data_IF_349605015110
#
_entry.id   IF_349605015110
#
_cell.length_a   1.000
_cell.length_b   1.000
_cell.length_c   1.000
_cell.angle_alpha   90.00
_cell.angle_beta   90.00
_cell.angle_gamma   90.00
#
_symmetry.space_group_name_H-M   'P 1'
#
loop_
_entity.id
_entity.type
_entity.pdbx_description
1 polymer ?
#
# COMPACT_ATOMS: atom_id res chain seq x y z
N UNK A 1 13.85 4.02 -13.91
CA UNK A 1 12.94 5.15 -13.83
C UNK A 1 11.22 5.09 -13.79
N UNK A 2 11.13 4.85 -12.10
CA UNK A 2 9.76 5.11 -11.42
C UNK A 2 9.00 6.38 -12.22
N UNK A 3 8.90 6.40 -13.75
CA UNK A 3 8.42 7.65 -14.18
C UNK A 3 6.67 7.65 -14.19
N UNK A 4 6.31 6.83 -13.88
CA UNK A 4 4.48 6.21 -14.04
C UNK A 4 3.67 6.87 -13.26
N UNK A 5 4.54 6.27 -11.93
CA UNK A 5 3.30 6.39 -10.45
C UNK A 5 3.64 7.99 -9.59
N UNK A 6 5.04 8.95 -10.30
CA UNK A 6 4.76 10.26 -9.12
C UNK A 6 3.71 10.91 -9.23
N UNK A 7 2.52 10.74 -9.83
CA UNK A 7 1.58 11.75 -10.33
C UNK A 7 0.09 10.87 -9.32
N UNK A 8 0.29 9.92 -8.75
CA UNK A 8 -0.99 8.95 -8.69
C UNK A 8 -1.30 9.03 -6.63
N UNK A 9 0.01 9.42 -6.30
CA UNK A 9 -0.19 9.15 -5.18
C UNK A 9 0.22 10.06 -4.09
N UNK A 10 0.24 10.34 -3.11
CA UNK A 10 0.64 11.55 -2.03
C UNK A 10 0.85 10.19 -0.67
N UNK A 11 2.41 10.72 -0.23
CA UNK A 11 2.82 9.86 1.02
C UNK A 11 3.32 11.06 2.24
N UNK A 12 2.54 10.47 2.98
CA UNK A 12 2.97 11.27 4.76
C UNK A 12 3.50 9.96 5.90
N UNK A 13 4.46 11.20 6.10
CA UNK A 13 5.78 9.97 7.42
C UNK A 13 5.11 10.61 8.33
N UNK A 14 4.52 9.65 9.53
CA UNK A 14 4.37 10.35 10.90
C UNK A 14 5.45 9.69 11.66
N UNK A 15 6.29 10.03 12.54
CA UNK A 15 6.91 9.49 13.75
C UNK A 15 6.64 8.16 14.82
N UNK A 16 5.01 8.71 14.66
CA UNK A 16 4.58 7.43 15.56
C UNK A 16 3.64 6.45 15.08
N UNK A 17 4.50 5.00 14.63
CA UNK A 17 3.56 3.89 13.73
C UNK A 17 2.19 3.64 15.14
N UNK A 18 2.67 3.82 16.43
CA UNK A 18 1.41 3.20 16.96
C UNK A 18 -0.09 4.41 16.94
N UNK A 19 0.08 5.29 16.33
CA UNK A 19 -0.85 6.57 15.79
C UNK A 19 -1.78 5.87 14.38
N UNK A 20 -0.83 5.15 13.66
CA UNK A 20 -1.40 4.90 12.16
C UNK A 20 -2.76 3.98 12.25
N UNK A 21 -2.85 3.03 13.74
CA UNK A 21 -3.85 1.86 12.97
C UNK A 21 -5.31 3.04 13.53
N UNK A 22 -5.35 3.68 14.32
CA UNK A 22 -6.28 4.41 15.24
C UNK A 22 -6.74 5.88 14.38
N UNK A 23 -5.94 6.48 13.48
CA UNK A 23 -6.32 7.01 12.37
C UNK A 23 -7.68 7.28 12.26
N UNK A 24 -8.28 8.23 11.99
CA UNK A 24 -9.66 8.42 11.41
C UNK A 24 -9.53 9.40 10.90
N UNK A 25 -9.16 9.71 9.87
CA UNK A 25 -8.53 10.81 8.63
C UNK A 25 -10.60 11.26 8.06
N UNK A 26 -10.40 12.59 8.14
CA UNK A 26 -11.43 13.30 6.84
C UNK A 26 -11.57 13.10 5.89
N UNK A 27 -12.59 12.07 4.89
CA UNK A 27 -12.53 11.73 3.59
C UNK A 27 -12.77 13.06 2.71
N UNK A 28 -13.10 14.03 2.82
CA UNK A 28 -13.42 15.41 2.61
C UNK A 28 -12.01 16.07 1.97
N UNK A 29 -11.25 15.91 3.27
CA UNK A 29 -10.05 16.70 3.12
C UNK A 29 -8.90 16.13 2.53
N UNK A 30 -9.39 14.65 2.58
CA UNK A 30 -8.04 13.45 1.65
C UNK A 30 -8.52 13.55 0.27
N UNK A 31 -9.64 13.80 0.21
CA UNK A 31 -9.96 14.43 -1.67
C UNK A 31 -9.67 15.50 -2.14
N UNK A 32 -9.84 16.36 -0.94
CA UNK A 32 -8.76 17.60 -1.62
C UNK A 32 -7.11 18.03 -1.63
N UNK A 33 -6.51 16.53 -1.58
CA UNK A 33 -5.21 16.41 -1.24
C UNK A 33 -4.76 16.13 -2.84
N UNK A 34 -3.81 16.26 -3.75
CA UNK A 34 -3.32 15.73 -5.00
C UNK A 34 -3.19 14.09 -4.69
N UNK A 35 -3.10 13.82 -5.78
CA UNK A 35 -2.94 12.20 -6.35
C UNK A 35 -4.60 11.41 -6.05
N UNK A 36 -4.12 10.39 -6.69
CA UNK A 36 -5.63 9.18 -6.22
C UNK A 36 -5.29 9.07 -4.78
N UNK A 37 -3.84 8.14 -4.55
CA UNK A 37 -4.22 7.62 -3.44
C UNK A 37 -3.49 8.35 -2.02
N UNK A 38 -3.54 8.35 -1.10
CA UNK A 38 -3.58 9.29 -0.23
C UNK A 38 -2.32 7.72 1.27
N UNK A 39 -1.06 8.01 1.52
CA UNK A 39 -1.09 6.96 2.25
C UNK A 39 0.17 7.98 3.41
N UNK A 40 -0.51 7.15 4.00
CA UNK A 40 0.41 7.60 5.61
C UNK A 40 1.29 6.04 5.74
N UNK A 41 2.51 6.43 6.23
CA UNK A 41 3.43 5.51 7.01
C UNK A 41 4.85 5.76 7.76
N UNK A 42 4.46 4.64 9.08
CA UNK A 42 5.73 5.03 9.83
C UNK A 42 6.46 3.82 9.89
N UNK A 43 8.08 3.78 10.15
CA UNK A 43 8.76 2.84 11.01
C UNK A 43 7.89 1.90 12.03
N UNK A 44 7.95 0.72 11.40
CA UNK A 44 6.93 -0.03 12.44
C UNK A 44 8.17 -0.53 13.51
N UNK A 45 7.70 -1.15 14.69
CA UNK A 45 8.45 -1.97 16.36
C UNK A 45 8.80 -3.31 15.26
N UNK A 46 8.09 -4.10 15.04
CA UNK A 46 7.82 -5.39 14.95
C UNK A 46 8.26 -5.51 13.34
N UNK A 47 7.97 -4.65 12.44
CA UNK A 47 7.72 -4.84 10.81
C UNK A 47 8.90 -3.67 10.80
N UNK A 48 8.98 -3.53 9.51
CA UNK A 48 10.13 -2.22 9.13
C UNK A 48 9.07 -1.36 8.67
N UNK A 49 7.85 -1.34 7.93
CA UNK A 49 7.10 0.05 7.69
C UNK A 49 6.08 -1.05 8.41
N UNK A 50 5.00 0.48 9.19
CA UNK A 50 3.39 0.41 9.32
C UNK A 50 3.17 1.34 8.10
N UNK A 51 1.81 0.87 7.54
CA UNK A 51 1.06 2.09 6.88
C UNK A 51 -0.32 2.03 6.86
N UNK A 52 -1.37 2.82 6.28
CA UNK A 52 -2.60 2.56 5.47
C UNK A 52 -2.86 3.72 4.43
N UNK A 53 -3.61 3.18 3.66
CA UNK A 53 -3.60 4.01 2.17
C UNK A 53 -5.30 4.32 2.45
N UNK A 54 -5.79 5.19 1.59
CA UNK A 54 -7.36 5.64 1.52
C UNK A 54 -7.27 6.27 0.20
N UNK A 55 -8.45 6.10 -0.34
CA UNK A 55 -8.42 6.36 -1.82
C UNK A 55 -9.95 6.76 -2.34
N UNK A 56 -10.67 7.98 -1.47
CA UNK A 56 -11.90 8.76 -1.35
C UNK A 56 -11.93 8.82 -2.97
N UNK A 57 -11.42 9.44 -3.67
CA UNK A 57 -11.31 9.75 -5.06
C UNK A 57 -11.73 8.75 -5.98
N UNK A 58 -11.55 7.71 -5.61
CA UNK A 58 -11.86 5.95 -6.23
C UNK A 58 -12.83 5.11 -5.40
N UNK A 59 -13.70 6.04 -4.84
CA UNK A 59 -14.89 5.61 -3.59
C UNK A 59 -14.82 4.63 -2.95
N UNK A 60 -13.05 4.78 -2.72
CA UNK A 60 -12.90 3.89 -1.56
C UNK A 60 -12.24 4.37 -0.43
N UNK A 61 -12.61 4.40 0.67
CA UNK A 61 -12.93 4.73 1.61
C UNK A 61 -11.61 4.71 2.31
N UNK A 62 -11.02 3.50 1.84
CA UNK A 62 -9.86 3.07 2.64
C UNK A 62 -9.73 1.44 1.65
N UNK A 63 -8.06 1.40 1.08
CA UNK A 63 -7.64 0.11 0.54
C UNK A 63 -7.57 -1.18 1.82
N UNK A 64 -8.10 -1.94 2.04
CA UNK A 64 -7.35 -3.24 2.81
C UNK A 64 -5.82 -3.84 3.01
N UNK A 65 -5.38 -3.63 1.74
CA UNK A 65 -4.09 -4.02 1.44
C UNK A 65 -3.21 -3.62 0.17
N UNK A 66 -2.89 -2.81 -0.09
CA UNK A 66 -2.07 -1.56 -1.68
C UNK A 66 -1.46 -1.93 -1.88
N UNK A 67 -1.10 -3.24 -3.31
CA UNK A 67 0.04 -3.48 -3.86
C UNK A 67 0.58 -2.31 -4.29
N UNK A 68 0.08 -1.36 -4.84
CA UNK A 68 0.63 -0.36 -5.74
C UNK A 68 0.83 0.79 -4.97
N UNK A 69 0.45 0.99 -3.86
CA UNK A 69 0.36 1.72 -2.55
C UNK A 69 2.20 1.25 -1.99
N UNK A 70 2.35 0.05 -2.36
CA UNK A 70 4.11 -0.59 -1.43
C UNK A 70 4.98 0.16 -2.34
N UNK A 71 4.40 0.02 -3.94
CA UNK A 71 5.11 0.58 -4.61
C UNK A 71 5.73 1.65 -4.21
N UNK A 72 5.32 2.69 -3.73
CA UNK A 72 5.84 3.79 -3.20
C UNK A 72 6.53 3.83 -1.97
N UNK A 73 5.89 3.02 -0.51
CA UNK A 73 6.20 2.96 0.00
C UNK A 73 7.42 1.99 0.78
N UNK A 74 7.84 1.00 -0.10
CA UNK A 74 8.70 -0.18 0.23
C UNK A 74 10.16 0.91 -0.29
N UNK A 75 10.17 1.35 -1.23
CA UNK A 75 11.56 2.05 -1.59
C UNK A 75 12.07 3.47 -0.61
N UNK A 76 11.22 3.90 -0.26
CA UNK A 76 10.85 5.03 0.79
C UNK A 76 12.04 4.01 2.15
N UNK A 77 11.29 2.86 2.19
CA UNK A 77 12.00 2.40 3.60
C UNK A 77 13.20 1.77 3.39
N UNK A 78 12.97 1.16 2.41
CA UNK A 78 15.04 0.40 2.10
C UNK A 78 15.72 1.19 2.04
N UNK A 79 15.62 2.43 1.14
CA UNK A 79 16.48 3.38 1.63
C UNK A 79 17.43 3.82 2.96
N UNK A 80 15.78 4.13 3.73
CA UNK A 80 15.86 4.92 5.07
C UNK A 80 16.66 3.68 6.07
N UNK A 81 16.55 2.68 5.89
CA UNK A 81 16.78 1.46 6.78
C UNK A 81 18.15 0.90 6.13
N UNK A 82 18.65 1.10 4.74
CA UNK A 82 19.60 0.55 4.00
C UNK A 82 19.25 -1.03 3.82
N UNK A 83 18.14 -1.41 3.35
CA UNK A 83 17.47 -2.56 3.33
C UNK A 83 17.24 -2.94 1.97
N UNK A 84 17.51 -4.36 1.07
CA UNK A 84 16.07 -5.02 0.11
C UNK A 84 15.08 -5.36 0.37
N UNK A 85 15.30 -6.22 1.59
CA UNK A 85 14.32 -7.12 2.00
C UNK A 85 13.55 -6.55 3.28
N UNK A 86 12.53 -6.20 3.35
CA UNK A 86 11.55 -5.61 3.86
C UNK A 86 10.47 -6.46 4.73
N UNK A 87 9.43 -6.63 5.58
CA UNK A 87 8.28 -7.05 6.00
C UNK A 87 7.41 -5.09 6.69
N UNK A 88 6.30 -5.16 5.42
CA UNK A 88 5.72 -4.36 5.55
C UNK A 88 4.27 -4.50 6.12
N UNK A 89 3.70 -3.88 6.93
CA UNK A 89 2.17 -3.92 7.58
C UNK A 89 1.03 -3.10 6.77
N UNK A 90 0.36 -3.27 6.55
CA UNK A 90 -0.76 -2.46 5.85
C UNK A 90 -1.84 -2.52 7.33
N UNK A 91 -1.93 -1.39 8.19
CA UNK A 91 -2.82 -1.57 9.53
C UNK A 91 -4.34 -0.94 9.03
N UNK A 92 -5.01 -1.26 7.91
CA UNK A 92 -6.27 -0.94 7.53
C UNK A 92 -7.19 -1.78 8.68
N UNK A 93 -8.39 -2.34 9.15
CA UNK A 93 -9.12 -2.61 9.68
C UNK A 93 -9.13 -4.25 9.22
N UNK A 94 -9.03 -4.94 7.76
CA UNK A 94 -8.56 -6.05 8.03
C UNK A 94 -6.87 -6.50 8.12
N UNK A 95 -6.22 -5.45 7.72
CA UNK A 95 -4.47 -5.68 7.86
C UNK A 95 -4.13 -6.74 6.46
N UNK A 96 -2.99 -6.59 6.23
CA UNK A 96 -1.96 -7.42 5.71
C UNK A 96 -0.15 -7.26 6.03
N UNK A 97 0.31 -8.49 6.14
CA UNK A 97 1.45 -8.31 5.70
C UNK A 97 2.09 -8.53 4.42
N UNK A 98 3.15 -7.68 3.83
CA UNK A 98 3.87 -7.99 2.83
C UNK A 98 5.30 -8.21 3.32
N UNK A 99 5.75 -9.10 2.19
CA UNK A 99 6.82 -9.76 1.90
C UNK A 99 7.65 -8.64 1.15
N UNK A 100 8.35 -7.80 0.88
CA UNK A 100 9.15 -6.86 -0.15
C UNK A 100 10.56 -7.00 -0.26
N UNK A 101 11.00 -7.12 -1.78
CA UNK A 101 12.16 -7.07 -2.42
C UNK A 101 12.35 -6.35 -3.14
N UNK A 102 13.40 -5.54 -2.92
CA UNK A 102 14.12 -4.51 -3.72
C UNK A 102 14.75 -5.19 -4.80
N UNK A 103 14.95 -5.10 -6.47
CA UNK A 103 15.47 -5.27 -7.28
C UNK A 103 16.40 -4.64 -8.18
N UNK A 104 16.66 -3.36 -7.77
CA UNK A 104 17.42 -1.98 -8.35
C UNK A 104 16.18 -1.25 -8.02
N UNK A 105 15.63 -1.28 -9.68
CA UNK A 105 14.07 -0.19 -9.75
C UNK A 105 13.02 -1.18 -9.77
N UNK A 106 13.20 -2.22 -9.72
CA UNK A 106 11.88 -3.23 -9.82
C UNK A 106 11.75 -3.77 -8.08
N UNK A 107 10.32 -4.07 -7.73
CA UNK A 107 9.86 -4.50 -6.77
C UNK A 107 9.45 -5.54 -6.81
N UNK A 108 9.63 -6.61 -6.14
CA UNK A 108 8.80 -7.89 -5.27
C UNK A 108 7.83 -7.68 -4.26
N UNK A 109 6.51 -7.81 -4.55
CA UNK A 109 5.53 -8.02 -3.33
C UNK A 109 5.02 -9.26 -3.17
N UNK A 110 5.18 -10.32 -2.06
CA UNK A 110 4.47 -10.99 -1.56
C UNK A 110 3.26 -11.23 -0.53
N UNK A 111 2.63 -11.91 -0.64
CA UNK A 111 1.15 -12.12 0.67
C UNK A 111 1.27 -13.67 0.78
N UNK A 112 0.26 -13.47 1.86
CA UNK A 112 -0.61 -15.02 1.91
C UNK A 112 -1.96 -15.28 1.11
N UNK A 113 -2.28 -16.22 0.84
CA UNK A 113 -3.73 -16.58 0.05
C UNK A 113 -4.16 -17.72 0.47
N UNK A 114 -5.24 -17.82 0.06
CA UNK A 114 -6.04 -19.30 0.14
C UNK A 114 -6.95 -19.35 -0.86
N UNK A 115 -7.06 -20.72 -1.62
CA UNK A 115 -7.57 -20.97 -2.80
C UNK A 115 -9.26 -20.88 -1.85
N UNK A 116 -9.91 -20.07 -2.70
CA UNK A 116 -11.50 -20.18 -2.27
C UNK A 116 -12.59 -21.20 -3.18
N UNK A 117 -12.41 -20.61 -4.00
CA UNK A 117 -12.98 -21.14 -5.50
C UNK A 117 -12.42 -21.66 -6.56
N UNK A 118 -12.56 -22.56 -7.41
CA UNK A 118 -12.50 -23.03 -8.62
C UNK A 118 -13.43 -23.07 -9.72
N UNK A 119 -13.76 -22.14 -10.76
CA UNK A 119 -14.70 -21.93 -11.13
C UNK A 119 -14.70 -22.32 -13.02
N UNK A 120 -15.35 -23.18 -13.45
CA UNK A 120 -15.39 -22.96 -15.01
C UNK A 120 -16.19 -22.04 -15.59
N UNK A 121 -15.60 -21.02 -16.96
CA UNK A 121 -16.30 -19.77 -17.76
C UNK A 121 -16.58 -20.49 -18.83
N UNK A 122 -17.73 -19.83 -19.02
CA UNK A 122 -18.21 -20.29 -20.62
C UNK A 122 -18.66 -18.92 -21.24
N UNK A 123 -17.96 -18.46 -22.19
CA UNK A 123 -17.95 -17.11 -22.35
C UNK A 123 -18.23 -17.70 -24.25
N UNK A 124 -19.25 -16.99 -24.62
CA UNK A 124 -19.51 -16.87 -25.82
C UNK A 124 -18.93 -16.24 -26.85
N UNK A 125 -17.77 -16.70 -27.97
CA UNK A 125 -17.67 -15.49 -28.90
C UNK A 125 -18.11 -14.77 -29.63
N UNK A 126 -18.11 -13.43 -29.68
CA UNK A 126 -18.87 -11.65 -30.83
C UNK A 126 -18.09 -12.83 -31.79
N UNK A 127 -19.12 -12.82 -32.94
CA UNK A 127 -19.20 -13.22 -34.52
C UNK A 127 -19.10 -12.21 -35.20
#
# INVERSE_FOLDING_TARGET
KFTSCRNSAARTRTPNADAIPTLTPDQAKLMALDGLLQHITARGKEYDSVSRTFAPKLAVAEDPVCGSGHCHIVPLWAQKLGKEKLVARQASKRGGTLYCEMHGDRLSLAGTAVLYSIADLYVEEEN
#
